data_IF_455062314338
#
_entry.id   IF_455062314338
#
_cell.length_a   1.000
_cell.length_b   1.000
_cell.length_c   1.000
_cell.angle_alpha   90.00
_cell.angle_beta   90.00
_cell.angle_gamma   90.00
#
_symmetry.space_group_name_H-M   'P 1'
#
loop_
_entity.id
_entity.type
_entity.pdbx_description
1 polymer ?
#
# COMPACT_ATOMS: atom_id res chain seq x y z
N UNK A 1 -4.95 16.53 -8.69
CA UNK A 1 -6.46 15.65 -8.91
C UNK A 1 -6.78 15.56 -7.27
N UNK A 2 -8.76 15.50 -6.79
CA UNK A 2 -8.63 15.01 -6.05
C UNK A 2 -9.23 13.27 -6.27
N UNK A 3 -8.61 12.10 -4.98
CA UNK A 3 -9.65 11.13 -5.42
C UNK A 3 -10.20 10.60 -4.02
N UNK A 4 -11.44 10.58 -4.49
CA UNK A 4 -12.84 10.09 -3.57
C UNK A 4 -12.95 9.44 -3.26
N UNK A 5 -12.59 7.63 -4.64
CA UNK A 5 -13.05 6.19 -4.55
C UNK A 5 -14.83 6.41 -5.49
N UNK A 6 -15.75 7.58 -5.20
CA UNK A 6 -16.87 7.78 -5.62
C UNK A 6 -17.23 8.96 -6.55
N UNK A 7 -16.95 9.90 -6.79
CA UNK A 7 -17.52 10.97 -7.55
C UNK A 7 -16.30 10.98 -8.84
N UNK A 8 -17.07 10.17 -9.69
CA UNK A 8 -16.56 10.30 -11.07
C UNK A 8 -16.91 12.10 -11.69
N UNK A 9 -15.64 12.77 -11.96
CA UNK A 9 -16.17 14.20 -12.57
C UNK A 9 -15.18 14.03 -14.00
N UNK A 10 -16.11 14.87 -15.00
CA UNK A 10 -15.83 14.71 -16.36
C UNK A 10 -14.14 15.46 -16.70
N UNK A 11 -13.96 16.31 -15.63
CA UNK A 11 -12.61 16.60 -15.68
C UNK A 11 -11.31 15.96 -15.05
N UNK A 12 -11.93 14.62 -14.28
CA UNK A 12 -10.48 13.77 -14.12
C UNK A 12 -10.79 12.30 -14.56
N UNK A 13 -9.58 11.83 -15.26
CA UNK A 13 -9.27 10.74 -15.79
C UNK A 13 -9.47 9.68 -14.65
N UNK A 14 -9.29 9.94 -13.09
CA UNK A 14 -9.17 8.91 -11.95
C UNK A 14 -9.90 9.46 -11.24
N UNK A 15 -11.02 8.59 -10.54
CA UNK A 15 -11.21 9.07 -9.15
C UNK A 15 -11.42 8.10 -7.83
N UNK A 16 -10.71 6.85 -8.55
CA UNK A 16 -9.96 5.78 -7.65
C UNK A 16 -8.87 5.97 -6.89
N UNK A 17 -8.25 5.48 -5.81
CA UNK A 17 -7.16 5.99 -5.75
C UNK A 17 -6.13 4.93 -6.10
N UNK A 18 -6.83 3.76 -5.79
CA UNK A 18 -6.35 2.21 -7.07
C UNK A 18 -5.87 2.50 -8.53
N UNK A 19 -6.84 3.11 -9.18
CA UNK A 19 -6.66 3.13 -10.46
C UNK A 19 -5.50 4.19 -10.74
N UNK A 20 -5.44 5.44 -10.15
CA UNK A 20 -4.51 6.09 -10.41
C UNK A 20 -3.10 5.77 -10.14
N UNK A 21 -3.17 4.85 -8.77
CA UNK A 21 -1.61 3.80 -8.79
C UNK A 21 -1.20 3.26 -10.28
N UNK A 22 -2.37 1.98 -10.32
CA UNK A 22 -2.21 1.60 -11.00
C UNK A 22 -2.36 1.82 -13.15
N UNK A 23 -2.71 3.43 -13.48
CA UNK A 23 -2.66 4.00 -14.51
C UNK A 23 -0.90 4.77 -14.10
N UNK A 24 -0.45 5.31 -13.27
CA UNK A 24 0.77 6.09 -13.32
C UNK A 24 2.11 5.72 -12.67
N UNK A 25 2.27 3.96 -11.91
CA UNK A 25 3.05 2.90 -11.30
C UNK A 25 3.70 2.26 -12.61
N UNK A 26 4.91 2.57 -13.34
CA UNK A 26 5.64 1.90 -14.12
C UNK A 26 6.85 1.14 -13.14
N UNK A 27 8.22 1.58 -13.92
CA UNK A 27 9.59 0.41 -13.18
C UNK A 27 10.23 1.59 -12.64
N UNK A 28 9.78 2.33 -11.45
CA UNK A 28 9.92 3.22 -10.45
C UNK A 28 9.92 2.69 -9.15
N UNK A 29 10.17 3.32 -8.17
CA UNK A 29 10.07 2.93 -6.65
C UNK A 29 8.61 3.63 -6.06
N UNK A 30 8.30 2.77 -5.75
CA UNK A 30 6.97 2.85 -4.62
C UNK A 30 7.09 2.81 -3.00
N UNK A 31 7.33 4.02 -2.09
CA UNK A 31 7.46 4.00 -1.27
C UNK A 31 5.75 4.50 -0.57
N UNK A 32 6.04 3.64 0.63
CA UNK A 32 3.87 3.97 0.99
C UNK A 32 4.10 3.92 2.42
N UNK A 33 3.64 4.60 3.28
CA UNK A 33 2.77 4.67 4.78
C UNK A 33 1.17 4.39 5.08
N UNK A 34 1.08 3.91 5.61
CA UNK A 34 -0.46 3.59 5.89
C UNK A 34 -0.51 2.58 7.83
N UNK A 35 -1.73 3.54 7.64
CA UNK A 35 -1.87 3.06 9.30
C UNK A 35 -2.50 1.56 9.50
N UNK A 36 -3.80 1.65 8.35
CA UNK A 36 -3.94 0.17 8.53
C UNK A 36 -3.77 -0.66 7.16
N UNK A 37 -3.83 -1.58 6.80
CA UNK A 37 -3.67 -2.75 5.69
C UNK A 37 -4.38 -3.75 5.43
N UNK A 38 -5.03 -4.31 4.29
CA UNK A 38 -6.01 -5.62 4.22
C UNK A 38 -4.70 -6.47 3.16
N UNK A 39 -5.17 -7.72 3.51
CA UNK A 39 -4.30 -8.83 2.83
C UNK A 39 -4.74 -8.74 1.20
N UNK A 40 -6.29 -8.54 0.98
CA UNK A 40 -6.18 -8.51 -0.79
C UNK A 40 -5.83 -7.22 -1.50
N UNK A 41 -5.70 -6.31 -0.26
CA UNK A 41 -4.66 -4.93 -0.89
C UNK A 41 -3.25 -5.31 -1.44
N UNK A 42 -2.95 -5.95 -0.55
CA UNK A 42 -1.48 -6.30 -0.90
C UNK A 42 -1.24 -7.25 -1.80
N UNK A 43 -2.39 -8.08 -1.68
CA UNK A 43 -2.93 -9.21 -3.71
C UNK A 43 -3.01 -8.39 -4.29
N UNK A 44 -3.47 -7.37 -4.09
CA UNK A 44 -3.89 -6.25 -5.68
C UNK A 44 -2.33 -5.36 -5.68
N UNK A 45 -1.36 -5.24 -5.11
CA UNK A 45 -0.24 -4.74 -5.51
C UNK A 45 0.46 -5.59 -6.66
N UNK A 46 0.57 -6.89 -5.81
CA UNK A 46 1.19 -8.01 -6.53
C UNK A 46 0.45 -8.17 -8.45
N UNK A 47 -0.95 -7.98 -8.20
CA UNK A 47 -1.70 -8.55 -9.71
C UNK A 47 -1.24 -7.17 -10.90
N UNK A 48 -1.45 -6.05 -10.08
CA UNK A 48 -1.23 -4.30 -11.20
C UNK A 48 0.06 -3.93 -10.93
N UNK A 49 0.94 -3.49 -10.45
CA UNK A 49 1.73 -2.93 -10.31
C UNK A 49 2.73 -3.33 -10.16
N UNK A 50 3.47 -4.95 -10.32
CA UNK A 50 4.36 -5.49 -10.07
C UNK A 50 5.44 -5.79 -11.27
N UNK A 51 5.18 -4.48 -11.82
CA UNK A 51 6.49 -3.72 -13.02
C UNK A 51 7.82 -3.01 -11.82
N UNK A 52 6.49 -2.62 -10.71
CA UNK A 52 7.78 -1.43 -10.13
C UNK A 52 8.70 -2.12 -9.58
N UNK A 53 10.03 -1.31 -9.74
CA UNK A 53 11.36 -1.84 -9.35
C UNK A 53 11.48 -2.21 -7.98
N UNK A 54 11.23 -1.29 -7.03
CA UNK A 54 11.26 -1.33 -5.65
C UNK A 54 10.11 -0.73 -4.43
N UNK A 55 9.86 -1.32 -3.82
CA UNK A 55 8.91 -1.18 -2.95
C UNK A 55 9.67 -0.86 -1.37
N UNK A 56 9.13 0.05 -0.67
CA UNK A 56 9.09 0.50 0.86
C UNK A 56 8.00 0.45 1.25
N UNK A 57 7.41 0.07 2.43
CA UNK A 57 6.29 0.15 3.00
C UNK A 57 6.70 0.13 4.36
N UNK A 58 6.03 1.18 4.90
CA UNK A 58 5.69 1.06 6.18
C UNK A 58 4.00 0.69 6.50
N UNK A 59 3.93 -0.04 7.31
CA UNK A 59 2.63 -0.50 7.50
C UNK A 59 2.68 -0.26 8.89
N UNK A 60 1.00 -0.14 9.16
CA UNK A 60 0.55 0.09 10.45
C UNK A 60 -0.19 -1.40 10.99
N UNK A 61 -1.30 -1.38 11.65
CA UNK A 61 -2.10 -2.77 12.28
C UNK A 61 -2.72 -3.26 10.84
N UNK A 62 -2.95 -4.13 10.53
CA UNK A 62 -4.33 -4.91 10.05
C UNK A 62 -5.67 -4.48 10.77
N UNK A 63 -6.54 -4.30 9.56
CA UNK A 63 -7.75 -3.99 10.25
C UNK A 63 -8.09 -5.60 11.09
N UNK A 64 -8.88 -5.39 12.17
CA UNK A 64 -9.31 -6.07 13.53
C UNK A 64 -10.06 -7.75 12.53
N UNK A 65 -11.06 -7.15 11.48
CA UNK A 65 -11.96 -7.69 11.41
C UNK A 65 -11.64 -8.97 10.22
N UNK A 66 -10.72 -9.24 10.26
CA UNK A 66 -10.37 -10.12 8.80
C UNK A 66 -9.43 -11.01 10.13
N UNK A 67 -10.34 -13.00 9.69
CA UNK A 67 -9.13 -13.95 10.53
C UNK A 67 -8.25 -14.24 10.13
N UNK A 68 -7.65 -13.26 8.83
CA UNK A 68 -6.80 -13.95 7.95
C UNK A 68 -5.06 -13.92 8.31
N UNK A 69 -4.91 -12.85 9.41
CA UNK A 69 -3.68 -12.24 9.61
C UNK A 69 -2.81 -13.57 10.13
N UNK A 70 -3.68 -14.55 10.82
CA UNK A 70 -2.82 -15.83 11.16
C UNK A 70 -2.82 -16.39 10.03
N UNK A 71 -3.71 -16.38 8.64
CA UNK A 71 -3.34 -17.61 7.59
C UNK A 71 -2.07 -16.28 6.62
N UNK A 72 -1.90 -15.60 6.73
CA UNK A 72 -0.58 -14.63 6.09
C UNK A 72 0.83 -15.44 6.83
N UNK A 73 0.59 -14.93 7.67
CA UNK A 73 1.98 -15.32 8.96
C UNK A 73 1.98 -16.97 8.96
N UNK A 74 0.81 -17.48 9.29
CA UNK A 74 1.15 -19.23 9.20
C UNK A 74 1.66 -19.41 7.96
N UNK A 75 1.30 -18.81 6.80
CA UNK A 75 1.80 -18.98 5.23
C UNK A 75 3.76 -18.29 4.95
N UNK A 76 4.01 -17.42 5.72
CA UNK A 76 5.15 -17.25 5.61
C UNK A 76 6.36 -17.64 6.87
N UNK A 77 5.54 -18.19 7.64
CA UNK A 77 6.26 -19.25 8.48
C UNK A 77 6.17 -20.90 7.79
N UNK A 78 5.33 -20.62 6.95
CA UNK A 78 6.05 -22.20 6.32
C UNK A 78 4.42 -23.30 6.63
N UNK A 79 3.44 -23.07 7.52
CA UNK A 79 2.55 -23.90 7.91
C UNK A 79 1.32 -23.50 7.51
N UNK A 80 0.80 -23.93 6.20
CA UNK A 80 -0.58 -24.23 6.11
C UNK A 80 -1.74 -24.16 6.83
N UNK A 81 -2.71 -23.18 7.77
CA UNK A 81 -3.73 -23.45 8.14
C UNK A 81 -4.95 -24.03 7.47
N UNK A 82 -6.07 -24.76 8.00
CA UNK A 82 -6.64 -25.47 7.21
C UNK A 82 -8.50 -24.95 7.05
N UNK A 83 -8.61 -23.62 7.69
CA UNK A 83 -10.05 -23.15 7.65
C UNK A 83 -10.35 -22.13 6.92
N UNK A 84 -9.86 -21.31 6.05
CA UNK A 84 -10.54 -20.52 4.99
C UNK A 84 -11.02 -21.07 3.73
N UNK A 85 -11.93 -20.23 3.22
CA UNK A 85 -12.02 -20.38 1.85
C UNK A 85 -11.52 -20.53 0.67
N UNK A 86 -11.57 -21.23 -0.11
CA UNK A 86 -10.20 -20.61 -1.42
C UNK A 86 -10.03 -19.42 -1.71
N UNK A 87 -10.85 -18.63 -1.86
CA UNK A 87 -10.58 -17.65 -2.42
C UNK A 87 -9.36 -16.67 -1.38
N UNK A 88 -9.88 -16.98 0.01
CA UNK A 88 -9.13 -16.13 0.91
C UNK A 88 -7.60 -16.61 0.98
N UNK A 89 -7.34 -17.79 0.48
CA UNK A 89 -6.03 -18.90 0.19
C UNK A 89 -5.36 -18.62 -0.84
N UNK A 90 -5.82 -17.95 -1.40
CA UNK A 90 -4.95 -17.30 -2.77
C UNK A 90 -4.80 -15.97 -2.92
N UNK A 91 -5.80 -14.95 -2.11
CA UNK A 91 -5.05 -13.95 -1.84
C UNK A 91 -4.22 -13.77 -0.73
N UNK A 92 -4.35 -14.52 0.50
CA UNK A 92 -3.34 -14.58 1.15
C UNK A 92 -1.62 -15.11 0.28
N UNK A 93 -1.87 -16.16 -0.52
CA UNK A 93 -0.36 -16.74 -1.11
C UNK A 93 -0.07 -15.82 -1.84
N UNK A 94 -0.81 -14.58 -2.48
CA UNK A 94 -0.52 -13.49 -3.31
C UNK A 94 0.32 -12.58 -2.86
N UNK A 95 0.04 -12.23 -1.24
CA UNK A 95 0.21 -11.21 -0.31
C UNK A 95 1.02 -12.02 -0.04
N UNK A 96 1.62 -12.91 0.52
CA UNK A 96 3.02 -13.88 0.73
C UNK A 96 3.76 -13.79 0.19
N UNK A 97 3.59 -14.02 -1.31
CA UNK A 97 4.63 -13.95 -2.62
C UNK A 97 4.71 -12.85 -2.63
N UNK A 98 4.06 -11.65 -3.03
CA UNK A 98 4.57 -10.07 -3.08
C UNK A 98 5.42 -9.66 -1.64
N UNK A 99 5.50 -9.79 -0.73
CA UNK A 99 5.99 -9.44 0.88
C UNK A 99 7.25 -10.37 0.78
N UNK A 100 7.54 -11.55 0.03
CA UNK A 100 8.78 -12.08 0.25
C UNK A 100 9.74 -11.55 -0.92
N UNK A 101 9.21 -10.78 -2.10
CA UNK A 101 10.17 -10.58 -3.23
C UNK A 101 11.25 -9.36 -2.96
N UNK A 102 12.28 -9.85 -3.19
CA UNK A 102 13.70 -9.38 -3.07
C UNK A 102 13.54 -7.73 -2.69
N UNK A 103 12.47 -7.42 -3.92
CA UNK A 103 12.13 -5.26 -4.38
C UNK A 103 11.34 -5.42 -3.62
N UNK A 104 10.68 -6.03 -2.49
CA UNK A 104 9.70 -5.26 -1.00
C UNK A 104 10.21 -5.64 -0.14
N UNK A 105 10.90 -3.96 0.73
CA UNK A 105 11.06 -4.19 2.10
C UNK A 105 9.62 -3.66 3.01
N UNK A 106 9.55 -4.37 3.70
CA UNK A 106 8.45 -3.91 5.02
C UNK A 106 8.94 -3.38 6.07
N UNK A 107 8.26 -2.43 6.95
CA UNK A 107 8.70 -2.19 8.28
C UNK A 107 7.43 -1.71 8.67
N UNK A 108 7.63 -2.08 10.47
CA UNK A 108 6.15 -2.07 11.22
C UNK A 108 6.28 -0.46 11.88
N UNK A 109 5.21 -0.36 11.90
CA UNK A 109 4.71 1.14 13.10
C UNK A 109 4.30 0.28 14.41
N UNK A 110 5.01 -0.02 15.40
CA UNK A 110 5.01 -1.26 16.65
C UNK A 110 4.38 -0.72 17.82
N UNK A 111 5.34 1.19 17.74
CA UNK A 111 5.28 1.56 19.00
C UNK A 111 4.43 2.57 19.26
N UNK A 112 4.49 3.82 18.06
CA UNK A 112 4.43 5.26 17.91
C UNK A 112 2.76 5.50 16.47
N UNK A 113 1.73 5.33 17.43
CA UNK A 113 0.87 4.99 16.07
C UNK A 113 0.76 6.23 15.02
N UNK A 114 1.38 5.49 13.93
CA UNK A 114 1.73 6.56 12.63
C UNK A 114 -0.09 6.10 11.75
N UNK A 115 -0.79 7.26 11.78
CA UNK A 115 -1.70 6.90 10.92
C UNK A 115 -2.05 8.12 9.70
N UNK A 116 -0.42 7.96 9.43
CA UNK A 116 -0.21 8.45 8.24
C UNK A 116 -0.75 7.60 7.09
N UNK A 117 -1.28 8.46 5.36
CA UNK A 117 -1.20 7.75 4.51
C UNK A 117 -0.66 8.16 3.33
N UNK A 118 0.52 8.03 3.54
CA UNK A 118 0.86 8.63 1.77
C UNK A 118 1.69 7.47 0.93
N UNK A 119 1.75 8.18 -0.44
CA UNK A 119 1.98 7.11 -1.49
C UNK A 119 3.11 7.51 -2.37
N UNK A 120 4.21 7.44 -2.41
CA UNK A 120 5.03 8.47 -3.29
C UNK A 120 5.76 7.64 -4.46
N UNK A 121 5.48 7.69 -5.69
CA UNK A 121 6.47 6.98 -6.50
C UNK A 121 7.19 8.07 -7.02
N UNK A 122 8.46 7.37 -7.49
CA UNK A 122 9.74 8.04 -7.54
C UNK A 122 10.38 7.11 -9.30
N UNK A 123 9.98 7.78 -10.40
CA UNK A 123 10.57 7.01 -11.34
C UNK A 123 12.06 7.68 -11.88
N UNK A 124 12.27 6.93 -13.51
CA UNK A 124 13.82 7.94 -13.68
C UNK A 124 13.46 9.49 -14.64
N UNK A 125 12.24 9.27 -15.03
CA UNK A 125 11.83 10.69 -15.50
C UNK A 125 11.16 11.24 -14.28
N UNK A 126 11.98 12.73 -13.81
CA UNK A 126 10.99 13.28 -12.70
C UNK A 126 9.90 13.59 -13.02
N UNK A 127 9.45 14.03 -14.06
CA UNK A 127 8.01 14.01 -14.48
C UNK A 127 6.75 13.21 -14.35
N UNK A 128 7.33 11.72 -14.09
CA UNK A 128 6.36 10.70 -14.11
C UNK A 128 6.48 10.71 -12.69
N UNK A 129 6.81 11.15 -11.33
CA UNK A 129 6.78 11.06 -9.82
C UNK A 129 5.26 11.61 -9.73
N UNK A 130 4.68 10.83 -8.88
CA UNK A 130 3.90 11.30 -8.35
C UNK A 130 3.48 10.68 -6.71
N UNK A 131 2.93 11.52 -5.86
CA UNK A 131 2.31 11.45 -4.79
C UNK A 131 0.94 11.45 -4.68
N UNK A 132 0.32 10.62 -3.70
CA UNK A 132 -1.15 10.66 -2.84
C UNK A 132 -0.68 10.76 -1.64
N UNK A 133 -1.41 11.61 -1.14
CA UNK A 133 -1.70 11.95 0.59
C UNK A 133 -2.99 12.30 0.67
N UNK A 134 -3.78 11.62 1.99
CA UNK A 134 -4.73 11.58 2.34
C UNK A 134 -5.51 10.90 3.28
N UNK A 135 -6.69 10.52 3.09
CA UNK A 135 -7.31 9.23 4.04
C UNK A 135 -7.59 8.05 3.90
N UNK A 136 -6.78 7.82 2.89
CA UNK A 136 -6.89 6.17 2.00
C UNK A 136 -6.10 5.37 2.81
N UNK A 137 -6.33 4.52 3.32
CA UNK A 137 -5.34 3.29 3.98
C UNK A 137 -5.02 2.34 2.96
N UNK A 138 -4.00 1.46 2.79
CA UNK A 138 -3.94 0.55 1.84
C UNK A 138 -4.63 -0.59 1.91
N UNK A 139 -5.95 -0.49 2.10
CA UNK A 139 -7.06 -1.78 1.97
C UNK A 139 -8.22 -1.41 0.68
N UNK A 140 -8.78 -2.86 0.31
CA UNK A 140 -9.68 -2.76 -0.60
C UNK A 140 -10.79 -1.36 -0.56
N UNK A 141 -11.32 -0.70 0.79
CA UNK A 141 -12.45 -0.02 1.08
C UNK A 141 -11.56 1.13 0.77
N UNK A 142 -10.47 1.22 1.20
CA UNK A 142 -9.85 2.56 1.19
C UNK A 142 -9.15 3.26 0.17
N UNK A 143 -8.82 1.75 -0.65
CA UNK A 143 -8.28 1.78 -2.47
C UNK A 143 -9.27 2.34 -3.77
N UNK A 144 -10.65 2.04 -3.34
CA UNK A 144 -11.51 2.05 -4.11
C UNK A 144 -11.85 1.14 -5.06
N UNK A 145 -11.18 -0.51 -4.58
CA UNK A 145 -11.16 -2.00 -4.78
C UNK A 145 -12.68 -2.09 -5.52
N UNK A 146 -13.22 -2.32 -4.10
CA UNK A 146 -14.66 -2.96 -4.34
C UNK A 146 -15.76 -1.85 -4.29
N UNK A 147 -17.07 -2.45 -4.01
CA UNK A 147 -18.25 -1.70 -4.72
C UNK A 147 -18.79 -0.46 -3.30
N UNK A 148 -18.52 -1.92 -2.10
CA UNK A 148 -18.39 -0.88 -0.48
C UNK A 148 -17.59 -0.13 -0.51
N UNK A 149 -16.33 0.74 -1.23
CA UNK A 149 -15.78 0.79 -0.98
C UNK A 149 -15.94 2.38 -0.42
N UNK A 150 -15.10 3.00 0.56
CA UNK A 150 -15.28 4.40 1.30
C UNK A 150 -15.00 4.97 0.69
N UNK A 151 -16.07 6.64 0.97
CA UNK A 151 -16.18 7.80 0.72
C UNK A 151 -14.50 8.42 1.31
N UNK A 152 -13.07 8.55 0.79
CA UNK A 152 -11.98 9.24 0.88
C UNK A 152 -11.49 10.54 0.36
N UNK A 153 -10.90 11.22 1.14
CA UNK A 153 -10.40 12.51 0.43
C UNK A 153 -8.74 12.15 0.39
N UNK A 154 -8.41 12.36 -0.62
CA UNK A 154 -6.90 12.84 -1.15
C UNK A 154 -6.43 13.84 -2.12
N UNK A 155 -5.37 13.73 -1.90
CA UNK A 155 -4.99 15.01 -2.99
C UNK A 155 -3.91 14.04 -3.97
N UNK A 156 -3.83 13.52 -5.17
CA UNK A 156 -2.49 13.22 -5.73
C UNK A 156 -2.32 14.23 -7.06
N UNK A 157 -0.84 14.03 -7.21
CA UNK A 157 -0.11 15.40 -7.87
C UNK A 157 0.72 14.86 -8.51
N UNK A 158 1.01 15.16 -9.68
CA UNK A 158 2.62 14.52 -10.67
C UNK A 158 3.32 16.28 -10.86
N UNK A 159 4.37 15.72 -11.09
CA UNK A 159 5.51 16.83 -11.46
C UNK A 159 5.84 18.16 -10.18
N UNK A 160 5.22 18.30 -9.02
CA UNK A 160 5.25 19.28 -7.74
C UNK A 160 6.55 19.04 -7.07
N UNK A 161 8.00 19.53 -7.60
CA UNK A 161 9.32 18.60 -7.09
C UNK A 161 9.53 19.39 -5.83
N UNK A 162 8.62 20.48 -5.26
CA UNK A 162 9.23 21.22 -3.92
C UNK A 162 8.13 20.04 -2.44
N UNK A 163 7.00 19.99 -2.83
CA UNK A 163 6.17 18.94 -2.04
C UNK A 163 6.89 17.75 -2.18
N UNK A 164 7.07 16.98 -3.32
CA UNK A 164 7.53 15.61 -3.41
C UNK A 164 8.64 15.44 -2.69
N UNK A 165 9.76 16.57 -2.78
CA UNK A 165 10.99 16.70 -2.04
C UNK A 165 11.04 16.59 -0.38
N UNK A 166 9.81 16.94 0.14
CA UNK A 166 9.55 17.06 1.18
C UNK A 166 8.79 15.87 1.78
N UNK A 167 7.64 15.06 1.14
CA UNK A 167 6.77 14.22 1.16
C UNK A 167 8.09 13.40 1.70
N UNK A 168 8.80 13.00 0.32
CA UNK A 168 10.03 11.99 0.53
C UNK A 168 11.17 11.88 1.77
N UNK A 169 11.28 13.44 1.72
CA UNK A 169 12.49 13.82 3.32
C UNK A 169 11.55 12.77 4.31
N UNK A 170 10.22 13.14 4.69
CA UNK A 170 9.52 12.72 5.95
C UNK A 170 9.53 11.36 5.93
N UNK A 171 9.10 10.58 4.54
CA UNK A 171 9.17 9.07 4.45
C UNK A 171 10.96 8.53 5.02
N UNK A 172 11.59 9.12 4.54
CA UNK A 172 13.10 8.43 4.57
C UNK A 172 13.25 9.13 6.25
N UNK A 173 13.05 10.31 7.06
CA UNK A 173 12.76 10.22 8.30
C UNK A 173 12.01 8.91 9.00
N UNK A 174 11.23 8.84 8.76
CA UNK A 174 10.14 8.03 9.03
C UNK A 174 10.87 6.34 9.11
N UNK A 175 11.17 6.14 7.81
CA UNK A 175 11.89 4.96 7.32
C UNK A 175 13.22 4.52 8.05
N UNK A 176 14.16 5.75 8.44
CA UNK A 176 15.18 5.30 9.20
C UNK A 176 14.66 5.06 10.54
N UNK A 177 13.82 5.77 11.62
CA UNK A 177 13.17 5.53 12.89
C UNK A 177 12.82 4.56 13.13
N UNK A 178 11.85 3.64 12.00
CA UNK A 178 11.71 2.55 12.44
C UNK A 178 12.38 1.09 11.98
N UNK A 179 12.42 0.45 12.76
CA UNK A 179 13.23 -0.98 12.79
C UNK A 179 12.60 -1.58 11.61
N UNK A 180 13.70 -2.62 10.71
CA UNK A 180 13.59 -3.66 10.01
C UNK A 180 12.91 -4.63 10.85
N UNK A 181 11.44 -5.72 10.02
CA UNK A 181 11.35 -6.40 10.63
C UNK A 181 11.91 -7.11 9.74
N UNK A 182 12.89 -8.37 10.07
CA UNK A 182 12.43 -9.49 9.13
C UNK A 182 10.98 -9.96 10.16
N UNK A 183 10.21 -10.82 9.28
CA UNK A 183 8.68 -11.06 9.20
C UNK A 183 8.74 -11.69 10.70
N UNK A 184 8.99 -11.26 12.28
CA UNK A 184 9.49 -11.76 13.39
C UNK A 184 7.83 -11.70 14.07
N UNK A 185 6.47 -11.80 13.35
CA UNK A 185 5.11 -11.68 14.00
C UNK A 185 5.00 -11.62 15.10
N UNK A 186 5.43 -12.19 16.11
CA UNK A 186 5.87 -12.64 17.54
C UNK A 186 6.11 -12.00 18.35
N UNK A 187 5.46 -11.46 19.36
CA UNK A 187 4.94 -12.04 20.73
C UNK A 187 3.33 -11.96 21.01
#
# INVERSE_FOLDING_TARGET
MILDNKTKTEDNEYYKVFDFIKGNTENGALDLVTGYFSVNALASMKDNINTAEKFRLILGNLMQEEPQLNEVINLLNGNPGINSTLSLKTSAQKAVEFLQQEKVAVKNIQKNFCHAKAYLYTDKAKTKNYFIVGSSNLTEAGLGIKDSSNIELNIAKHDYEDEFKNLKKWFQEQWEKFKYENFDLIN
#
